data_IF_860135267082
#
_entry.id   IF_860135267082
#
_cell.length_a   1.000
_cell.length_b   1.000
_cell.length_c   1.000
_cell.angle_alpha   90.00
_cell.angle_beta   90.00
_cell.angle_gamma   90.00
#
_symmetry.space_group_name_H-M   'P 1'
#
loop_
_entity.id
_entity.type
_entity.pdbx_description
1 polymer ?
#
# COMPACT_ATOMS: atom_id res chain seq x y z
N UNK A 1 -3.69 -29.20 -5.12
CA UNK A 1 -2.52 -28.25 -5.13
C UNK A 1 -2.49 -28.08 -6.94
N UNK A 2 -2.83 -26.93 -6.96
CA UNK A 2 -2.95 -26.00 -8.15
C UNK A 2 -3.03 -24.48 -7.81
N UNK A 3 -3.28 -23.80 -6.67
CA UNK A 3 -3.02 -22.36 -6.67
C UNK A 3 -2.15 -21.86 -6.21
N UNK A 4 -0.18 -22.33 -6.10
CA UNK A 4 0.78 -21.85 -5.91
C UNK A 4 0.91 -20.82 -7.33
N UNK A 5 0.85 -21.23 -8.06
CA UNK A 5 1.07 -20.41 -9.43
C UNK A 5 0.52 -19.32 -10.41
N UNK A 6 -0.98 -19.04 -9.78
CA UNK A 6 -2.13 -18.46 -10.34
C UNK A 6 -2.18 -17.05 -9.28
N UNK A 7 -1.61 -16.02 -9.67
CA UNK A 7 -2.20 -14.71 -9.89
C UNK A 7 -1.41 -13.53 -10.05
N UNK A 8 -1.51 -13.31 -11.66
CA UNK A 8 -0.34 -11.65 -12.07
C UNK A 8 -1.20 -10.66 -11.10
N UNK A 9 -2.20 -10.92 -10.03
CA UNK A 9 -2.84 -9.75 -9.33
C UNK A 9 -1.46 -8.80 -8.80
N UNK A 10 -0.59 -8.89 -8.42
CA UNK A 10 0.77 -7.97 -7.40
C UNK A 10 0.82 -7.32 -9.10
N UNK A 11 1.07 -8.13 -10.40
CA UNK A 11 1.68 -7.18 -11.77
C UNK A 11 0.75 -5.99 -12.17
N UNK A 12 -0.56 -6.69 -11.89
CA UNK A 12 -1.77 -6.23 -12.49
C UNK A 12 -2.38 -4.42 -11.60
N UNK A 13 -1.29 -4.61 -9.61
CA UNK A 13 -0.90 -3.74 -8.62
C UNK A 13 -0.68 -2.99 -9.37
N UNK A 14 0.50 -3.10 -9.43
CA UNK A 14 1.68 -2.81 -9.97
C UNK A 14 1.66 -1.49 -10.88
N UNK A 15 1.14 -2.00 -12.07
CA UNK A 15 0.71 -1.54 -13.24
C UNK A 15 0.10 -0.36 -13.03
N UNK A 16 -1.07 -0.63 -12.22
CA UNK A 16 -2.33 0.39 -11.74
C UNK A 16 -1.51 1.37 -10.83
N UNK A 17 -1.21 0.52 -9.98
CA UNK A 17 -0.67 2.24 -9.19
C UNK A 17 0.59 2.99 -9.88
N UNK A 18 1.54 2.37 -10.62
CA UNK A 18 2.65 3.38 -11.26
C UNK A 18 1.70 4.11 -12.19
N UNK A 19 0.68 3.63 -12.99
CA UNK A 19 0.07 4.79 -14.18
C UNK A 19 -1.04 5.25 -13.02
N UNK A 20 -1.82 5.00 -12.11
CA UNK A 20 -2.31 6.16 -11.30
C UNK A 20 -1.79 6.97 -10.58
N UNK A 21 0.13 6.68 -10.90
CA UNK A 21 0.85 7.88 -9.58
C UNK A 21 1.50 8.83 -10.92
N UNK A 22 1.64 8.43 -11.96
CA UNK A 22 2.36 8.92 -13.06
C UNK A 22 1.13 9.38 -13.88
N UNK A 23 -0.22 9.24 -13.83
CA UNK A 23 -1.39 9.63 -14.59
C UNK A 23 -1.63 11.38 -13.66
N UNK A 24 -1.52 11.00 -11.98
CA UNK A 24 -1.41 11.79 -11.13
C UNK A 24 -0.48 13.28 -11.21
N UNK A 25 0.81 12.69 -11.74
CA UNK A 25 2.10 13.68 -11.85
C UNK A 25 2.13 13.96 -13.06
N UNK A 26 1.19 13.69 -14.33
CA UNK A 26 0.66 14.13 -15.19
C UNK A 26 0.07 15.60 -14.94
N UNK A 27 -1.17 15.14 -14.34
CA UNK A 27 -2.06 16.23 -14.12
C UNK A 27 -1.72 17.56 -13.80
N UNK A 28 -0.68 17.02 -12.56
CA UNK A 28 -0.05 18.22 -11.54
C UNK A 28 0.99 19.04 -12.37
N UNK A 29 1.26 18.26 -13.22
CA UNK A 29 2.65 18.72 -14.06
C UNK A 29 1.67 20.29 -15.19
N UNK A 30 1.07 19.68 -15.85
CA UNK A 30 -0.28 20.47 -16.23
C UNK A 30 -0.50 21.85 -15.80
N UNK A 31 -1.31 21.16 -14.38
CA UNK A 31 -1.78 22.43 -13.70
C UNK A 31 -0.90 23.65 -13.31
N UNK A 32 0.44 23.07 -12.73
CA UNK A 32 1.15 23.50 -12.15
C UNK A 32 1.88 24.83 -13.88
N UNK A 33 1.92 24.19 -14.76
CA UNK A 33 2.28 24.60 -16.31
C UNK A 33 1.34 25.74 -16.18
N UNK A 34 -0.08 25.66 -16.28
CA UNK A 34 -0.90 26.81 -16.22
C UNK A 34 -1.30 27.76 -15.32
N UNK A 35 -0.56 27.76 -13.81
CA UNK A 35 -0.30 28.78 -12.83
C UNK A 35 -1.64 28.01 -12.35
N UNK A 36 -2.30 27.14 -12.53
CA UNK A 36 -3.49 27.24 -11.36
C UNK A 36 -3.43 26.39 -10.01
N UNK A 37 -2.06 25.61 -9.85
CA UNK A 37 -1.93 25.33 -8.81
C UNK A 37 -0.72 26.12 -7.96
N UNK A 38 -0.77 26.72 -6.54
CA UNK A 38 0.28 27.20 -5.67
C UNK A 38 1.68 26.22 -5.69
N UNK A 39 2.27 26.77 -4.48
CA UNK A 39 3.74 25.98 -4.36
C UNK A 39 3.48 24.80 -3.39
N UNK A 40 1.61 24.69 -2.41
CA UNK A 40 1.14 23.77 -1.65
C UNK A 40 0.34 22.86 -2.65
N UNK A 41 0.23 21.87 -2.85
CA UNK A 41 -0.44 20.91 -3.70
C UNK A 41 -1.80 20.37 -3.02
N UNK A 42 -3.16 20.91 -3.45
CA UNK A 42 -4.26 20.90 -3.06
C UNK A 42 -4.83 19.86 -4.35
N UNK A 43 -4.83 18.12 -3.93
CA UNK A 43 -5.83 17.79 -4.84
C UNK A 43 -7.37 18.28 -5.30
N UNK A 44 -8.12 18.90 -4.01
CA UNK A 44 -9.31 19.68 -4.26
C UNK A 44 -9.24 20.75 -5.79
N UNK A 45 -8.24 21.62 -5.78
CA UNK A 45 -7.77 22.41 -7.69
C UNK A 45 -7.60 21.66 -8.56
N UNK A 46 -7.04 20.34 -8.43
CA UNK A 46 -7.31 19.39 -9.80
C UNK A 46 -8.53 19.24 -10.26
N UNK A 47 -9.64 19.58 -9.40
CA UNK A 47 -11.03 18.89 -10.47
C UNK A 47 -12.12 20.05 -10.89
N UNK A 48 -10.79 21.56 -10.67
CA UNK A 48 -12.02 22.63 -10.84
C UNK A 48 -12.06 22.94 -12.12
N UNK A 49 -10.38 23.50 -12.65
CA UNK A 49 -10.26 23.57 -13.82
C UNK A 49 -10.15 22.42 -15.18
N UNK A 50 -9.97 22.65 -16.69
CA UNK A 50 -9.33 21.84 -17.44
C UNK A 50 -8.28 22.47 -18.03
N UNK A 51 -7.19 21.36 -18.23
CA UNK A 51 -7.64 20.22 -18.72
C UNK A 51 -7.50 18.99 -17.46
N UNK A 52 -6.89 19.53 -16.58
CA UNK A 52 -7.09 18.87 -15.54
C UNK A 52 -7.64 18.24 -14.91
N UNK A 53 -8.86 18.78 -14.93
CA UNK A 53 -9.74 18.11 -13.92
C UNK A 53 -10.21 16.70 -14.90
N UNK A 54 -10.74 16.51 -16.22
CA UNK A 54 -10.57 15.18 -16.86
C UNK A 54 -9.83 14.49 -16.49
N UNK A 55 -8.58 14.67 -16.64
CA UNK A 55 -7.15 13.65 -16.33
C UNK A 55 -7.59 13.08 -14.77
N UNK A 56 -7.46 14.13 -14.36
CA UNK A 56 -8.17 13.95 -12.75
C UNK A 56 -9.19 12.73 -12.75
N UNK A 57 -10.27 13.24 -12.73
CA UNK A 57 -11.29 12.51 -12.92
C UNK A 57 -10.95 11.01 -13.74
N UNK A 58 -10.65 10.39 -14.55
CA UNK A 58 -10.15 9.66 -15.14
C UNK A 58 -9.53 8.84 -14.50
N UNK A 59 -8.05 9.25 -14.00
CA UNK A 59 -7.19 8.79 -13.08
C UNK A 59 -7.81 8.28 -11.52
N UNK A 60 -8.60 8.87 -11.03
CA UNK A 60 -9.30 8.72 -9.87
C UNK A 60 -10.58 7.36 -10.23
N UNK A 61 -11.24 7.40 -11.25
CA UNK A 61 -12.03 6.44 -11.96
C UNK A 61 -11.78 5.01 -11.88
N UNK A 62 -10.32 5.32 -12.68
CA UNK A 62 -9.43 4.25 -12.79
C UNK A 62 -8.51 3.32 -11.52
N UNK A 63 -7.98 4.39 -10.61
CA UNK A 63 -7.79 3.52 -9.47
C UNK A 63 -9.07 3.38 -8.25
N UNK A 64 -9.94 3.86 -8.57
CA UNK A 64 -11.19 3.25 -7.43
C UNK A 64 -11.94 2.43 -7.80
N UNK A 65 -11.91 2.34 -9.62
CA UNK A 65 -12.42 0.46 -10.31
C UNK A 65 -11.44 -0.52 -9.87
N UNK A 66 -10.13 -0.69 -9.99
CA UNK A 66 -9.42 -0.99 -9.46
C UNK A 66 -9.52 -1.62 -7.92
N UNK A 67 -9.22 -0.73 -6.81
CA UNK A 67 -9.98 -0.87 -5.22
C UNK A 67 -10.68 -2.01 -5.23
N UNK A 68 -11.72 -1.33 -6.35
CA UNK A 68 -13.00 -2.07 -5.69
C UNK A 68 -13.22 -3.38 -6.66
N UNK A 69 -12.63 -3.55 -7.75
CA UNK A 69 -12.16 -5.20 -8.14
C UNK A 69 -11.66 -5.93 -7.59
N UNK A 70 -10.22 -5.67 -7.38
CA UNK A 70 -9.55 -6.67 -6.51
C UNK A 70 -9.85 -6.72 -4.98
N UNK A 71 -11.18 -5.99 -4.47
CA UNK A 71 -11.93 -6.61 -3.18
C UNK A 71 -11.87 -7.80 -2.90
N UNK A 72 -12.34 -8.87 -3.84
CA UNK A 72 -13.01 -10.10 -3.56
C UNK A 72 -11.73 -11.02 -4.30
N UNK A 73 -10.87 -10.73 -5.44
CA UNK A 73 -9.22 -11.19 -5.61
C UNK A 73 -8.85 -11.78 -3.96
N UNK A 74 -8.76 -10.29 -3.42
CA UNK A 74 -7.53 -10.70 -2.49
C UNK A 74 -8.52 -10.83 -1.05
N UNK A 75 -9.66 -10.82 -0.99
CA UNK A 75 -10.70 -11.76 0.32
C UNK A 75 -10.22 -13.16 0.01
N UNK A 76 -11.01 -13.37 -0.87
CA UNK A 76 -10.45 -14.85 -1.98
C UNK A 76 -8.85 -15.66 -1.30
N UNK A 77 -8.47 -14.77 -1.36
CA UNK A 77 -7.40 -15.47 -1.07
C UNK A 77 -6.61 -15.75 0.21
N UNK A 78 -7.18 -14.38 1.10
CA UNK A 78 -7.00 -14.45 2.43
C UNK A 78 -7.64 -15.34 3.26
N UNK A 79 -9.24 -15.43 2.91
CA UNK A 79 -9.87 -16.62 3.23
C UNK A 79 -9.72 -17.38 3.34
N UNK A 80 -8.97 -18.06 2.30
CA UNK A 80 -7.92 -19.70 1.91
C UNK A 80 -6.95 -19.62 3.22
N UNK A 81 -6.20 -18.48 2.87
CA UNK A 81 -4.87 -18.64 4.39
C UNK A 81 -5.35 -18.69 5.09
N UNK A 82 -6.09 -17.65 5.92
CA UNK A 82 -5.87 -17.51 7.15
C UNK A 82 -7.46 -17.80 7.91
N UNK A 83 -8.67 -17.75 6.65
CA UNK A 83 -9.52 -18.20 7.49
C UNK A 83 -10.92 -16.90 8.32
N UNK A 84 -11.24 -17.15 8.72
CA UNK A 84 -12.45 -16.16 10.12
C UNK A 84 -12.99 -15.08 9.04
N UNK A 85 -13.55 -13.63 9.67
CA UNK A 85 -14.37 -13.10 9.36
C UNK A 85 -13.38 -11.64 8.93
N UNK A 86 -12.45 -11.23 9.34
CA UNK A 86 -11.37 -10.36 9.15
C UNK A 86 -11.49 -9.63 7.73
N UNK A 87 -11.12 -10.96 6.96
CA UNK A 87 -10.82 -11.01 5.10
C UNK A 87 -11.93 -10.31 4.44
N UNK A 88 -13.07 -10.67 5.05
CA UNK A 88 -14.08 -9.90 4.96
C UNK A 88 -15.10 -8.69 5.28
N UNK A 89 -14.29 -8.58 6.03
CA UNK A 89 -14.48 -6.92 6.57
C UNK A 89 -13.70 -6.11 5.71
N UNK A 90 -12.15 -6.48 5.54
CA UNK A 90 -11.08 -6.04 4.82
C UNK A 90 -11.88 -5.81 3.29
N UNK A 91 -12.36 -6.69 2.63
CA UNK A 91 -12.50 -6.05 1.53
C UNK A 91 -13.78 -5.45 1.27
N UNK A 92 -15.10 -5.43 2.19
CA UNK A 92 -16.36 -4.18 2.32
C UNK A 92 -15.40 -3.01 2.38
N UNK A 93 -14.66 -2.96 3.38
CA UNK A 93 -13.96 -1.28 3.60
C UNK A 93 -12.54 -1.03 2.27
N UNK A 94 -12.71 -2.30 1.71
CA UNK A 94 -11.64 -1.63 0.69
C UNK A 94 -12.77 -1.49 -0.67
N UNK A 95 -14.05 -2.11 -1.20
CA UNK A 95 -14.75 -1.76 -1.99
C UNK A 95 -15.29 -0.47 -1.63
N UNK A 96 -15.55 0.11 -0.22
CA UNK A 96 -16.31 1.08 -0.24
C UNK A 96 -15.29 2.39 -0.58
N UNK A 97 -14.09 2.00 0.00
CA UNK A 97 -12.65 2.87 -0.61
C UNK A 97 -12.82 2.87 -2.27
N UNK A 98 -13.21 1.71 -2.97
CA UNK A 98 -12.75 1.89 -4.66
C UNK A 98 -14.15 3.11 -4.64
N UNK A 99 -15.56 2.71 -4.35
CA UNK A 99 -16.44 3.47 -4.48
C UNK A 99 -15.80 4.91 -4.09
N UNK A 100 -15.44 5.36 -3.13
CA UNK A 100 -15.51 6.56 -2.63
C UNK A 100 -14.40 7.59 -3.20
N UNK A 101 -13.11 6.91 -3.62
CA UNK A 101 -11.98 7.63 -5.24
C UNK A 101 -12.77 7.80 -5.75
N UNK A 102 -13.81 7.08 -6.37
CA UNK A 102 -14.32 7.29 -8.02
C UNK A 102 -15.65 8.39 -7.48
N UNK A 103 -16.40 8.70 -6.63
CA UNK A 103 -17.05 9.68 -5.96
C UNK A 103 -16.02 10.90 -6.10
N UNK A 104 -15.35 10.77 -5.12
CA UNK A 104 -13.91 11.96 -4.74
C UNK A 104 -13.30 12.44 -6.27
N UNK A 105 -13.45 11.81 -7.60
CA UNK A 105 -12.97 11.96 -8.21
C UNK A 105 -14.05 13.05 -9.22
N UNK A 106 -15.57 12.05 -9.10
CA UNK A 106 -16.67 12.61 -9.51
C UNK A 106 -17.03 14.39 -9.27
N UNK A 107 -17.13 14.16 -8.39
CA UNK A 107 -17.42 15.54 -7.49
C UNK A 107 -16.64 16.16 -6.62
N UNK A 108 -16.17 17.68 -7.60
CA UNK A 108 -15.62 18.40 -7.21
C UNK A 108 -16.14 19.06 -5.28
N UNK A 109 -15.29 19.34 -4.91
CA UNK A 109 -15.56 20.22 -3.49
C UNK A 109 -16.43 21.91 -4.23
N UNK A 110 -16.31 22.27 -5.51
CA UNK A 110 -17.15 23.61 -5.54
C UNK A 110 -18.38 23.34 -5.80
N UNK A 111 -18.69 21.92 -6.23
CA UNK A 111 -19.85 21.51 -7.43
C UNK A 111 -21.12 21.02 -5.45
N UNK A 112 -20.76 19.97 -4.55
CA UNK A 112 -21.67 19.73 -3.65
C UNK A 112 -20.77 19.07 -2.23
N UNK A 113 -20.30 20.12 -1.55
CA UNK A 113 -18.87 19.67 -0.25
C UNK A 113 -19.16 18.41 0.49
N UNK A 114 -20.50 17.99 0.61
CA UNK A 114 -21.02 17.30 1.91
C UNK A 114 -20.62 15.88 0.63
N UNK A 115 -20.85 16.17 -0.45
CA UNK A 115 -20.82 14.49 -1.09
C UNK A 115 -19.54 14.04 -1.48
N UNK A 116 -18.60 15.28 -1.66
CA UNK A 116 -17.11 15.07 -1.81
C UNK A 116 -16.55 14.83 -0.61
N UNK A 117 -16.31 15.21 0.47
CA UNK A 117 -16.39 14.96 2.06
C UNK A 117 -16.63 13.38 2.56
N UNK A 118 -17.86 13.47 2.13
CA UNK A 118 -18.70 11.77 2.37
C UNK A 118 -17.45 10.70 1.42
N UNK A 119 -17.20 11.34 0.55
CA UNK A 119 -16.56 10.67 -0.67
C UNK A 119 -15.25 10.44 -0.53
N UNK A 120 -14.58 11.14 0.11
CA UNK A 120 -12.97 11.33 0.60
C UNK A 120 -13.38 10.25 2.08
N UNK A 121 -14.01 10.33 3.00
CA UNK A 121 -14.32 9.64 3.94
C UNK A 121 -14.23 7.87 3.50
N UNK A 122 -15.15 7.76 2.79
CA UNK A 122 -15.26 6.42 2.36
C UNK A 122 -13.88 5.61 1.39
N UNK A 123 -13.62 7.24 0.67
CA UNK A 123 -12.47 6.67 -0.17
C UNK A 123 -11.06 6.30 0.83
N UNK A 124 -10.66 7.34 1.84
CA UNK A 124 -8.97 7.42 2.27
C UNK A 124 -9.79 6.42 3.35
N UNK A 125 -10.69 6.76 4.41
CA UNK A 125 -10.99 5.97 5.47
C UNK A 125 -11.50 4.82 5.40
N UNK A 126 -12.33 4.64 4.54
CA UNK A 126 -12.26 2.88 3.92
C UNK A 126 -10.84 1.95 3.54
N UNK A 127 -10.45 3.10 2.66
CA UNK A 127 -8.77 2.58 2.43
C UNK A 127 -7.42 2.48 3.99
N UNK A 128 -7.87 3.26 4.72
CA UNK A 128 -7.13 3.37 6.26
C UNK A 128 -7.87 2.20 6.82
N UNK A 129 -8.86 1.79 7.55
CA UNK A 129 -9.19 0.53 7.76
C UNK A 129 -9.26 -0.34 7.00
N UNK A 130 -8.96 -0.65 5.88
CA UNK A 130 -8.88 -2.14 4.86
C UNK A 130 -7.62 -2.13 5.26
N UNK A 131 -6.23 -1.71 5.19
CA UNK A 131 -4.79 -1.41 5.28
C UNK A 131 -4.42 -2.58 7.00
N UNK A 132 -5.22 -1.36 7.54
CA UNK A 132 -5.09 -2.05 8.97
C UNK A 132 -5.78 -3.39 9.31
N UNK A 133 -6.66 -3.84 9.12
CA UNK A 133 -7.44 -5.52 8.93
C UNK A 133 -6.36 -6.16 8.02
N UNK A 134 -5.43 -5.36 6.62
CA UNK A 134 -4.92 -6.71 5.79
C UNK A 134 -3.89 -7.26 6.22
N UNK A 135 -3.30 -6.30 7.32
CA UNK A 135 -1.84 -6.07 7.85
C UNK A 135 -1.95 -7.28 9.50
N UNK A 136 -3.15 -6.98 9.97
CA UNK A 136 -3.67 -8.19 10.91
C UNK A 136 -3.66 -9.48 10.34
N UNK A 137 -4.30 -9.55 9.33
CA UNK A 137 -4.51 -11.11 8.46
C UNK A 137 -3.50 -11.58 8.30
N UNK A 138 -2.45 -10.18 7.81
CA UNK A 138 -1.24 -11.19 7.55
C UNK A 138 -0.15 -11.59 8.45
N UNK A 139 -0.24 -10.81 9.17
CA UNK A 139 0.71 -10.67 10.57
C UNK A 139 0.38 -12.28 11.19
N UNK A 140 -1.10 -12.70 11.56
CA UNK A 140 -1.42 -13.59 11.94
C UNK A 140 -1.53 -15.24 10.78
N UNK A 141 -1.34 -14.96 9.71
CA UNK A 141 -0.78 -15.71 8.51
C UNK A 141 1.09 -15.97 8.75
N UNK A 142 1.47 -15.16 8.91
CA UNK A 142 2.87 -15.49 9.28
C UNK A 142 3.19 -16.45 10.68
N UNK A 143 2.52 -15.96 11.45
CA UNK A 143 2.84 -16.61 12.42
C UNK A 143 2.60 -18.09 12.09
N UNK A 144 1.46 -18.61 11.55
CA UNK A 144 1.28 -20.06 11.09
C UNK A 144 1.94 -20.32 9.94
N UNK A 145 2.37 -19.85 9.40
CA UNK A 145 3.14 -20.30 7.74
C UNK A 145 4.59 -20.56 8.43
N UNK A 146 5.11 -19.68 8.99
CA UNK A 146 6.46 -19.50 9.09
C UNK A 146 7.37 -20.37 9.60
N UNK A 147 8.18 -21.57 9.12
CA UNK A 147 8.52 -22.70 10.21
C UNK A 147 9.52 -22.04 11.01
N UNK A 148 9.39 -22.86 12.50
CA UNK A 148 10.30 -22.28 13.47
C UNK A 148 11.15 -21.99 13.04
N UNK A 149 12.39 -22.16 12.37
CA UNK A 149 13.54 -22.20 11.96
C UNK A 149 13.61 -20.63 11.30
N UNK A 150 12.45 -19.87 10.83
CA UNK A 150 12.82 -18.72 10.00
C UNK A 150 12.37 -18.11 11.31
N UNK A 151 11.94 -18.00 12.19
CA UNK A 151 10.94 -17.52 13.30
C UNK A 151 12.25 -17.21 14.35
N UNK A 152 12.81 -17.90 14.29
CA UNK A 152 14.04 -17.84 15.66
C UNK A 152 15.50 -17.32 14.55
N UNK A 153 15.76 -17.25 13.62
CA UNK A 153 16.82 -16.48 12.56
C UNK A 153 16.37 -15.10 12.79
N UNK A 154 15.27 -14.57 12.52
CA UNK A 154 15.04 -13.21 12.27
C UNK A 154 15.14 -12.56 14.25
N UNK A 155 14.61 -13.71 15.16
CA UNK A 155 14.64 -13.10 16.18
C UNK A 155 16.49 -13.29 17.23
N UNK A 156 17.48 -14.11 16.32
CA UNK A 156 18.96 -14.20 16.67
C UNK A 156 19.17 -12.60 15.99
N UNK A 157 18.78 -12.26 14.94
CA UNK A 157 19.26 -11.18 13.99
C UNK A 157 18.79 -9.99 14.93
N UNK A 158 18.17 -9.94 15.52
CA UNK A 158 17.55 -8.48 16.20
C UNK A 158 18.27 -8.82 17.67
N UNK A 159 18.36 -9.97 18.12
CA UNK A 159 18.47 -9.88 19.73
C UNK A 159 20.53 -10.11 19.18
N UNK A 160 21.10 -10.64 18.56
CA UNK A 160 22.53 -10.37 18.10
C UNK A 160 22.51 -8.95 17.93
N UNK A 161 21.62 -7.60 17.38
CA UNK A 161 22.12 -6.98 16.96
C UNK A 161 21.65 -5.87 18.64
N UNK A 162 21.62 -6.65 19.38
CA UNK A 162 21.34 -5.80 20.66
C UNK A 162 22.76 -5.91 21.83
N UNK A 163 23.35 -7.16 21.13
CA UNK A 163 24.40 -7.32 21.99
C UNK A 163 25.27 -7.25 21.39
N UNK A 164 25.84 -7.12 20.07
CA UNK A 164 26.68 -6.32 19.62
C UNK A 164 27.21 -4.76 19.78
N UNK A 165 26.17 -4.19 19.81
CA UNK A 165 25.45 -3.12 20.30
C UNK A 165 26.55 -2.59 22.22
N UNK A 166 26.54 -3.69 22.44
CA UNK A 166 26.94 -3.62 23.66
C UNK A 166 28.20 -4.50 24.12
N UNK A 167 28.79 -5.46 23.28
CA UNK A 167 30.13 -5.33 23.57
C UNK A 167 31.14 -4.41 22.74
N UNK A 168 30.68 -3.78 21.82
CA UNK A 168 31.42 -2.63 20.90
C UNK A 168 32.38 -1.39 21.79
N UNK A 169 31.81 -1.88 23.02
CA UNK A 169 32.42 -0.93 24.12
C UNK A 169 33.83 -1.67 25.08
N UNK A 170 33.99 -2.71 24.74
CA UNK A 170 35.01 -3.14 26.09
C UNK A 170 35.80 -4.21 25.19
N UNK A 171 36.39 -3.96 24.70
CA UNK A 171 37.67 -5.16 23.78
C UNK A 171 38.63 -4.67 22.76
N UNK A 172 39.22 -3.38 22.96
CA UNK A 172 40.73 -2.89 22.56
C UNK A 172 41.33 -3.83 22.98
N UNK A 173 41.62 -5.34 22.00
CA UNK A 173 43.04 -5.72 22.02
C UNK A 173 43.05 -6.99 21.44
N UNK A 174 44.21 -6.46 20.13
CA UNK A 174 44.17 -7.14 18.96
C UNK A 174 44.72 -9.17 19.64
N UNK A 175 44.70 -9.38 18.28
CA UNK A 175 45.63 -10.44 17.90
C UNK A 175 45.07 -11.50 16.39
N UNK A 176 45.99 -10.71 15.57
CA UNK A 176 46.07 -11.55 14.36
C UNK A 176 46.49 -12.75 14.47
N UNK A 177 46.24 -14.05 13.81
CA UNK A 177 46.97 -15.26 13.57
C UNK A 177 45.92 -16.19 12.35
N UNK A 178 46.67 -15.82 11.28
CA UNK A 178 46.30 -16.62 10.56
C UNK A 178 47.27 -18.05 10.55
N UNK A 179 46.91 -19.08 10.08
CA UNK A 179 48.00 -20.56 9.80
C UNK A 179 48.21 -19.93 8.06
N UNK A 180 49.30 -19.70 8.07
CA UNK A 180 50.00 -20.68 6.76
C UNK A 180 50.10 -21.77 6.37
N UNK A 181 49.67 -22.27 5.38
CA UNK A 181 49.60 -23.49 4.15
C UNK A 181 50.99 -24.13 3.86
N UNK A 182 51.57 -25.10 4.71
CA UNK A 182 52.44 -25.60 4.42
C UNK A 182 52.32 -26.36 2.64
N UNK A 183 53.36 -25.67 2.13
CA UNK A 183 54.30 -26.96 0.83
C UNK A 183 55.70 -27.29 1.82
#
# INVERSE_FOLDING_TARGET
MAVVNSYPVYRLFDFFMLTGTLGLGVCYAIARYLGHVGTFCDISSLVVQLPERIIFRMNFSLVGSLLAAMAFPIHNMLQKRVGGWAPTFAAIFQCLSGLGVILVGACGPSEIIEVHLLAAFLGFGGSAFAQIIYNFVFFSEDKQTQPDSAKRIFADFYVGSLDDDAEAKSSTVVHMGVPLLSL
#
